data_IF_649401596163
#
_entry.id   IF_649401596163
#
_cell.length_a   1.000
_cell.length_b   1.000
_cell.length_c   1.000
_cell.angle_alpha   90.00
_cell.angle_beta   90.00
_cell.angle_gamma   90.00
#
_symmetry.space_group_name_H-M   'P 1'
#
loop_
_entity.id
_entity.type
_entity.pdbx_description
1 polymer ?
#
# COMPACT_ATOMS: atom_id res chain seq x y z
N UNK A 1 5.69 -17.14 3.07
CA UNK A 1 4.32 -16.92 2.06
C UNK A 1 4.73 -17.07 0.48
N UNK A 2 4.03 -18.46 0.12
CA UNK A 2 3.91 -18.90 -1.51
C UNK A 2 3.49 -17.33 -1.91
N UNK A 3 4.78 -16.67 -2.84
CA UNK A 3 3.58 -15.29 -3.47
C UNK A 3 2.92 -15.96 -4.49
N UNK A 4 2.41 -16.84 -5.37
CA UNK A 4 1.49 -17.73 -5.74
C UNK A 4 0.04 -17.73 -4.83
N UNK A 5 -0.01 -17.18 -3.61
CA UNK A 5 -1.75 -17.09 -2.83
C UNK A 5 -1.75 -15.73 -2.39
N UNK A 6 -1.29 -14.82 -2.48
CA UNK A 6 -1.25 -13.02 -2.03
C UNK A 6 -2.88 -12.75 -2.58
N UNK A 7 -3.64 -12.70 -1.38
CA UNK A 7 -5.53 -11.84 -1.61
C UNK A 7 -5.23 -10.99 -2.18
N UNK A 8 -4.27 -10.03 -1.86
CA UNK A 8 -4.10 -8.27 -2.77
C UNK A 8 -3.98 -8.87 -4.59
N UNK A 9 -3.47 -9.46 -4.83
CA UNK A 9 -3.37 -9.99 -6.48
C UNK A 9 -5.12 -10.71 -6.50
N UNK A 10 -5.65 -11.21 -5.96
CA UNK A 10 -7.06 -11.69 -6.24
C UNK A 10 -7.97 -10.40 -6.06
N UNK A 11 -7.86 -9.48 -5.19
CA UNK A 11 -8.17 -8.01 -5.78
C UNK A 11 -7.76 -7.12 -6.68
N UNK A 12 -7.21 -7.24 -7.45
CA UNK A 12 -6.72 -7.27 -8.75
C UNK A 12 -5.67 -6.28 -8.71
N UNK A 13 -4.82 -5.90 -7.66
CA UNK A 13 -3.40 -5.64 -7.97
C UNK A 13 -2.57 -6.19 -8.95
N UNK A 14 -2.00 -5.12 -9.60
CA UNK A 14 -0.48 -6.24 -10.34
C UNK A 14 0.55 -6.23 -9.27
N UNK A 15 1.90 -6.98 -9.95
CA UNK A 15 2.49 -7.73 -8.90
C UNK A 15 3.50 -6.70 -8.39
N UNK A 16 3.21 -5.14 -9.32
CA UNK A 16 4.31 -3.93 -9.10
C UNK A 16 3.38 -3.17 -7.55
N UNK A 17 2.61 -3.19 -8.09
CA UNK A 17 1.30 -2.88 -6.98
C UNK A 17 1.52 -3.23 -5.55
N UNK A 18 1.27 -4.85 -5.77
CA UNK A 18 1.75 -5.50 -4.34
C UNK A 18 2.57 -5.34 -3.83
N UNK A 19 4.34 -5.34 -4.99
CA UNK A 19 5.02 -4.61 -3.90
C UNK A 19 5.32 -3.68 -3.45
N UNK A 20 5.05 -2.81 -3.81
CA UNK A 20 5.23 -1.10 -3.48
C UNK A 20 4.29 -1.40 -1.83
N UNK A 21 2.73 -2.33 -2.12
CA UNK A 21 2.35 -2.21 -0.56
C UNK A 21 3.23 -2.86 0.47
N UNK A 22 3.59 -3.73 0.35
CA UNK A 22 4.66 -4.32 0.85
C UNK A 22 5.51 -3.33 1.79
N UNK A 23 6.62 -2.64 0.67
CA UNK A 23 7.44 -1.89 0.89
C UNK A 23 7.31 -0.92 1.68
N UNK A 24 6.29 -0.43 1.72
CA UNK A 24 5.49 0.58 2.24
C UNK A 24 5.34 0.09 3.94
N UNK A 25 4.59 -1.11 3.85
CA UNK A 25 4.43 -1.73 5.27
C UNK A 25 6.00 -1.75 6.00
N UNK A 26 7.18 -2.43 5.14
CA UNK A 26 8.49 -2.38 5.83
C UNK A 26 9.02 -1.20 6.41
N UNK A 27 8.81 -0.56 5.24
CA UNK A 27 9.30 0.68 5.50
C UNK A 27 8.53 1.52 7.24
N UNK A 28 7.17 1.28 6.80
CA UNK A 28 6.52 1.90 8.13
C UNK A 28 7.10 0.64 9.42
N UNK A 29 7.20 -0.39 9.57
CA UNK A 29 7.60 -1.43 10.53
C UNK A 29 9.11 -0.26 11.00
N UNK A 30 9.51 -0.39 9.99
CA UNK A 30 11.25 0.27 10.26
C UNK A 30 11.49 1.78 10.78
N UNK A 31 10.13 2.72 10.60
CA UNK A 31 10.01 3.97 11.66
C UNK A 31 9.60 3.96 12.36
N UNK A 32 8.64 2.97 12.76
CA UNK A 32 8.47 3.14 14.65
C UNK A 32 9.06 2.42 14.91
N UNK A 33 10.34 1.81 14.70
CA UNK A 33 11.77 1.64 15.07
C UNK A 33 12.41 2.50 15.91
N UNK A 34 12.45 3.70 15.34
CA UNK A 34 13.17 4.74 15.34
C UNK A 34 12.64 5.68 16.71
N UNK A 35 13.58 6.73 17.69
CA UNK A 35 13.52 7.17 18.21
C UNK A 35 12.45 8.19 18.24
N UNK A 36 10.88 8.28 19.53
CA UNK A 36 10.32 9.27 18.92
C UNK A 36 11.17 10.74 19.42
N UNK A 37 11.12 11.52 18.28
CA UNK A 37 10.90 13.38 18.25
C UNK A 37 10.02 13.90 18.56
N UNK A 38 8.52 13.62 18.64
CA UNK A 38 7.27 14.30 18.65
C UNK A 38 6.41 13.31 19.56
N UNK A 39 5.50 13.90 20.05
CA UNK A 39 4.39 12.89 21.00
C UNK A 39 3.82 12.10 19.73
N UNK A 40 3.16 13.02 18.97
CA UNK A 40 2.44 12.27 17.82
C UNK A 40 2.90 11.77 16.51
N UNK A 41 4.20 11.52 16.61
CA UNK A 41 5.22 11.06 15.67
C UNK A 41 4.67 9.64 14.84
N UNK A 42 4.73 8.72 15.98
CA UNK A 42 3.70 7.23 15.59
C UNK A 42 2.77 7.48 14.70
N UNK A 43 1.61 8.25 15.35
CA UNK A 43 0.34 8.46 15.18
C UNK A 43 0.23 8.55 13.65
N UNK A 44 1.22 9.88 13.14
CA UNK A 44 0.87 10.82 12.13
C UNK A 44 1.75 9.75 11.09
N UNK A 45 2.99 8.99 11.11
CA UNK A 45 3.86 7.72 10.45
C UNK A 45 2.83 6.80 10.03
N UNK A 46 1.95 6.38 10.99
CA UNK A 46 0.71 5.56 10.45
C UNK A 46 -0.32 6.08 9.75
N UNK A 47 -0.89 7.38 10.16
CA UNK A 47 -1.55 7.65 9.29
C UNK A 47 -1.26 7.77 8.14
N UNK A 48 -0.16 8.56 7.36
CA UNK A 48 0.61 8.67 6.01
C UNK A 48 0.69 7.49 5.39
N UNK A 49 1.35 6.45 6.44
CA UNK A 49 1.63 5.01 5.68
C UNK A 49 0.45 4.29 4.91
N UNK A 50 -0.71 4.30 6.21
CA UNK A 50 -2.18 3.07 5.77
C UNK A 50 -2.92 4.59 4.21
N UNK A 51 -3.02 6.13 4.14
CA UNK A 51 -3.28 6.65 3.02
C UNK A 51 -2.62 5.96 2.19
N UNK A 52 -1.22 5.93 2.25
CA UNK A 52 -0.34 5.71 0.78
C UNK A 52 -0.66 3.94 0.35
N UNK A 53 -1.00 2.96 1.34
CA UNK A 53 -1.71 1.46 0.88
C UNK A 53 -2.98 1.91 0.73
N UNK A 54 -3.82 3.05 1.14
CA UNK A 54 -4.99 2.79 0.43
C UNK A 54 -5.25 3.42 -1.02
N UNK A 55 -4.31 4.50 -0.98
CA UNK A 55 -4.36 4.72 -2.40
C UNK A 55 -3.91 3.32 -3.32
N UNK A 56 -3.33 2.38 -3.04
CA UNK A 56 -2.58 1.47 -3.86
C UNK A 56 -3.87 0.77 -4.15
N UNK A 57 -4.66 0.35 -3.06
CA UNK A 57 -5.84 -0.06 -2.68
C UNK A 57 -7.09 -0.18 -3.88
N UNK A 58 -7.19 1.30 -3.93
CA UNK A 58 -8.10 2.09 -5.37
C UNK A 58 -7.91 1.68 -6.28
N UNK A 59 -6.92 1.20 -6.65
CA UNK A 59 -6.00 1.53 -8.17
C UNK A 59 -6.95 0.10 -8.97
N UNK A 60 -7.23 -0.50 -8.58
CA UNK A 60 -8.33 -2.04 -9.40
C UNK A 60 -9.32 -0.97 -9.56
N UNK A 61 -10.01 -0.81 -8.34
CA UNK A 61 -11.30 0.09 -8.90
C UNK A 61 -11.13 1.05 -9.77
N UNK A 62 -10.27 2.03 -9.76
CA UNK A 62 -9.89 2.94 -10.68
C UNK A 62 -9.28 2.50 -11.87
N UNK A 63 -8.67 1.21 -12.38
CA UNK A 63 -8.72 0.80 -13.38
C UNK A 63 -9.97 0.48 -14.02
N UNK A 64 -10.95 -0.26 -13.31
CA UNK A 64 -12.11 -0.81 -13.59
C UNK A 64 -13.47 0.36 -14.07
N UNK A 65 -13.07 1.87 -13.50
CA UNK A 65 -13.67 2.96 -14.11
C UNK A 65 -13.53 3.78 -14.93
N UNK A 66 -12.01 3.35 -15.74
CA UNK A 66 -11.39 4.19 -16.66
C UNK A 66 -12.29 3.53 -18.13
N UNK A 67 -12.25 2.05 -17.85
CA UNK A 67 -12.95 1.12 -19.24
C UNK A 67 -11.70 1.51 -20.20
N UNK A 68 -11.77 -0.10 -20.93
CA UNK A 68 -10.62 -0.28 -21.98
C UNK A 68 -10.54 1.29 -22.76
N UNK A 69 -9.26 1.18 -23.16
CA UNK A 69 -8.48 2.37 -24.22
C UNK A 69 -9.27 2.87 -25.08
N UNK A 70 -9.83 3.66 -25.23
CA UNK A 70 -10.52 4.45 -26.06
C UNK A 70 -9.14 4.28 -27.41
N UNK A 71 -9.46 3.31 -28.43
CA UNK A 71 -8.44 3.05 -29.36
C UNK A 71 -8.99 4.55 -31.00
#
# INVERSE_FOLDING_TARGET
>A
MNPSQDPLLEFGLTQAELQLWYDLARIAGRMLELPVQHPMERQKTATEFHALQNRLLARPGMRAQQGPPRR
#
